data_IF_131103023068
#
_entry.id   IF_131103023068
#
_cell.length_a   1.000
_cell.length_b   1.000
_cell.length_c   1.000
_cell.angle_alpha   90.00
_cell.angle_beta   90.00
_cell.angle_gamma   90.00
#
_symmetry.space_group_name_H-M   'P 1'
#
loop_
_entity.id
_entity.type
_entity.pdbx_description
1 polymer ?
#
# COMPACT_ATOMS: atom_id res chain seq x y z
N UNK A 1 -2.97 -12.05 -17.26
CA UNK A 1 -1.66 -11.63 -17.06
C UNK A 1 -1.76 -12.32 -15.48
N UNK A 2 -0.78 -13.02 -14.91
CA UNK A 2 -0.68 -13.18 -13.31
C UNK A 2 0.43 -11.89 -13.35
N UNK A 3 0.18 -10.50 -12.87
CA UNK A 3 0.97 -9.28 -12.39
C UNK A 3 1.84 -10.13 -10.97
N UNK A 4 3.25 -10.68 -11.63
CA UNK A 4 4.35 -10.66 -10.60
C UNK A 4 4.12 -9.46 -9.81
N UNK A 5 3.88 -9.46 -7.96
CA UNK A 5 3.69 -8.13 -7.34
C UNK A 5 4.95 -7.44 -7.87
N UNK A 6 5.10 -6.12 -8.04
CA UNK A 6 6.08 -5.68 -8.59
C UNK A 6 6.59 -4.87 -7.53
N UNK A 7 8.12 -5.00 -7.20
CA UNK A 7 9.24 -3.98 -6.27
C UNK A 7 8.15 -3.54 -5.74
N UNK A 8 7.16 -2.30 -5.60
CA UNK A 8 6.88 -1.46 -4.94
C UNK A 8 5.80 -1.47 -4.62
N UNK A 9 4.65 -2.99 -4.91
CA UNK A 9 3.55 -3.49 -4.19
C UNK A 9 4.22 -4.08 -3.07
N UNK A 10 5.33 -4.87 -3.25
CA UNK A 10 5.37 -5.88 -2.24
C UNK A 10 6.42 -4.73 -0.75
N UNK A 11 7.18 -3.71 -1.71
CA UNK A 11 7.39 -2.87 0.08
C UNK A 11 6.75 -1.99 0.40
N UNK A 12 5.37 -1.41 -0.05
CA UNK A 12 4.05 -1.42 0.36
C UNK A 12 3.57 -2.09 1.30
N UNK A 13 2.87 -3.34 0.72
CA UNK A 13 2.83 -4.53 1.91
C UNK A 13 3.58 -4.70 3.17
N UNK A 14 4.75 -4.76 3.03
CA UNK A 14 5.53 -4.66 3.77
C UNK A 14 5.40 -3.86 4.83
N UNK A 15 5.79 -2.26 4.37
CA UNK A 15 5.64 -1.11 5.68
C UNK A 15 4.15 -1.15 6.44
N UNK A 16 3.10 -1.44 5.38
CA UNK A 16 2.16 -1.17 6.51
C UNK A 16 1.67 -2.51 7.27
N UNK A 17 2.31 -3.60 7.10
CA UNK A 17 1.92 -5.22 7.64
C UNK A 17 2.88 -4.35 8.77
N UNK A 18 4.26 -4.04 8.88
CA UNK A 18 4.92 -3.50 9.61
C UNK A 18 4.54 -2.48 10.81
N UNK A 19 4.03 -1.94 10.09
CA UNK A 19 3.36 -0.43 11.06
C UNK A 19 2.22 -0.78 11.78
N UNK A 20 1.45 -1.30 11.23
CA UNK A 20 -0.14 -2.06 11.46
C UNK A 20 -0.11 -3.56 12.61
N UNK A 21 0.74 -4.29 11.92
CA UNK A 21 0.55 -5.52 12.43
C UNK A 21 -0.60 -6.17 12.04
N UNK A 22 -0.85 -5.99 11.11
CA UNK A 22 -2.08 -6.46 10.71
C UNK A 22 -2.44 -7.41 9.06
N UNK A 23 -2.89 -8.32 8.86
CA UNK A 23 -2.89 -9.06 7.24
C UNK A 23 -3.04 -7.83 6.17
N UNK A 24 -2.67 -7.82 5.47
CA UNK A 24 -2.48 -7.18 4.24
C UNK A 24 -2.64 -7.28 3.01
N UNK A 25 -3.28 -6.84 1.74
CA UNK A 25 -3.47 -7.65 0.53
C UNK A 25 -3.40 -5.91 -0.56
N UNK A 26 -3.02 -6.52 -1.49
CA UNK A 26 -3.20 -5.64 -3.02
C UNK A 26 -4.55 -5.46 -3.33
N UNK A 27 -5.60 -4.26 -3.17
CA UNK A 27 -6.44 -3.61 -3.07
C UNK A 27 -6.41 -3.26 -5.05
N UNK A 28 -5.34 -2.43 -5.38
CA UNK A 28 -5.26 -1.74 -6.79
C UNK A 28 -3.78 -1.79 -6.89
N UNK A 29 -2.79 -1.51 -8.04
CA UNK A 29 -1.64 -0.76 -8.43
C UNK A 29 -1.92 0.21 -9.53
N UNK A 30 -1.56 0.93 -9.92
CA UNK A 30 -1.84 2.78 -10.84
C UNK A 30 -0.32 3.10 -11.04
N UNK A 31 0.04 3.78 -12.32
CA UNK A 31 0.84 4.40 -12.80
C UNK A 31 0.37 6.07 -12.45
N UNK A 32 1.46 6.63 -11.50
CA UNK A 32 1.50 7.98 -11.34
C UNK A 32 2.84 8.99 -12.29
N UNK A 33 2.80 10.16 -12.29
CA UNK A 33 3.70 10.98 -13.25
C UNK A 33 5.19 10.75 -12.74
N UNK A 34 5.26 9.85 -11.68
CA UNK A 34 6.56 10.27 -10.84
C UNK A 34 7.05 8.59 -10.05
N UNK A 35 5.72 8.14 -9.57
CA UNK A 35 5.91 6.77 -8.84
C UNK A 35 4.94 6.36 -9.25
N UNK A 36 4.93 4.73 -9.04
CA UNK A 36 3.75 3.68 -8.75
C UNK A 36 3.18 3.92 -7.54
N UNK A 37 1.19 4.29 -7.71
CA UNK A 37 0.59 4.32 -6.91
C UNK A 37 0.06 2.92 -6.52
N UNK A 38 0.61 2.42 -5.07
CA UNK A 38 -0.33 1.30 -4.59
C UNK A 38 -1.23 1.21 -3.73
N UNK A 39 -2.05 0.68 -3.86
CA UNK A 39 -3.55 0.88 -2.67
C UNK A 39 -3.65 -0.46 -2.26
N UNK A 40 -3.28 -0.69 -0.84
CA UNK A 40 -3.69 -1.83 -0.10
C UNK A 40 -4.79 -1.86 0.96
N UNK A 41 -5.48 -2.85 0.99
CA UNK A 41 -6.19 -3.21 2.13
C UNK A 41 -5.93 -3.96 3.58
N UNK A 42 -5.99 -2.94 4.92
CA UNK A 42 -5.42 -3.65 5.82
C UNK A 42 -6.25 -4.38 7.31
N UNK A 43 -6.00 -5.36 7.53
CA UNK A 43 -6.99 -5.94 8.39
C UNK A 43 -8.05 -6.72 7.98
N UNK A 44 -8.69 -6.78 8.90
CA UNK A 44 -10.24 -7.36 8.03
C UNK A 44 -11.07 -6.76 7.56
N UNK A 45 -10.93 -5.48 7.88
CA UNK A 45 -12.13 -3.96 7.66
C UNK A 45 -11.77 -3.95 5.77
N UNK A 46 -10.29 -4.41 5.84
CA UNK A 46 -9.97 -3.88 4.13
C UNK A 46 -9.52 -2.13 4.36
N UNK A 47 -9.17 -2.25 5.24
CA UNK A 47 -8.81 -0.45 5.70
C UNK A 47 -7.94 0.01 4.24
N UNK A 48 -8.28 1.06 3.46
CA UNK A 48 -7.49 1.34 2.33
C UNK A 48 -6.67 2.22 2.50
N UNK A 49 -5.05 1.79 2.16
CA UNK A 49 -4.36 2.43 2.33
C UNK A 49 -3.42 2.83 1.43
N UNK A 50 -3.34 4.08 0.94
CA UNK A 50 -2.43 4.60 -0.52
C UNK A 50 -1.02 4.83 -0.25
N UNK A 51 -0.40 4.36 -1.19
CA UNK A 51 1.19 4.20 -1.04
C UNK A 51 1.54 4.68 -2.85
N UNK A 52 2.98 5.91 -2.10
CA UNK A 52 3.68 6.20 -2.93
C UNK A 52 4.88 5.18 -2.97
N UNK A 53 5.24 4.49 -4.42
CA UNK A 53 6.65 3.53 -4.33
C UNK A 53 7.39 4.02 -5.46
N UNK A 54 8.72 3.91 -5.40
CA UNK A 54 9.25 3.87 -6.92
C UNK A 54 10.51 3.01 -6.68
N UNK A 55 10.62 2.35 -7.38
CA UNK A 55 11.86 0.39 -8.07
C UNK A 55 11.97 0.31 -5.85
N UNK A 56 11.17 -0.13 -5.26
CA UNK A 56 10.83 -0.30 -4.64
C UNK A 56 11.15 0.19 -2.94
N UNK A 57 11.03 1.52 -3.20
CA UNK A 57 11.19 2.14 -1.79
C UNK A 57 9.78 2.99 -2.10
N UNK A 58 9.57 3.13 -1.10
CA UNK A 58 7.94 3.94 -0.35
C UNK A 58 8.56 5.02 -0.13
N UNK A 59 8.28 5.89 -0.67
CA UNK A 59 8.20 7.37 -0.84
C UNK A 59 6.83 7.67 0.41
N UNK A 60 6.03 7.68 0.21
CA UNK A 60 5.23 8.39 0.64
C UNK A 60 3.77 6.94 1.16
N UNK A 61 2.99 7.03 2.47
CA UNK A 61 2.01 6.44 3.00
C UNK A 61 1.10 7.28 3.61
N UNK A 62 -0.13 6.86 2.95
CA UNK A 62 -1.32 7.60 3.47
C UNK A 62 -2.13 6.35 3.87
N UNK A 63 -3.15 6.21 5.27
CA UNK A 63 -4.09 5.65 5.18
C UNK A 63 -5.48 6.48 4.55
N UNK A 64 -6.12 5.63 3.75
CA UNK A 64 -7.59 5.89 3.39
C UNK A 64 -8.47 6.12 4.15
N UNK A 65 -8.08 5.30 5.58
CA UNK A 65 -8.98 5.17 6.46
C UNK A 65 -8.83 6.94 7.28
N UNK A 66 -10.14 7.71 7.25
CA UNK A 66 -9.48 8.83 8.20
C UNK A 66 -9.70 7.89 9.33
N UNK A 67 -8.29 7.81 10.17
CA UNK A 67 -7.93 7.92 11.83
C UNK A 67 -8.14 9.12 12.73
N UNK A 68 -9.17 9.84 12.04
CA UNK A 68 -9.73 11.18 12.64
C UNK A 68 -10.50 10.67 13.53
N UNK A 69 -10.07 10.58 15.11
CA UNK A 69 -10.89 10.24 16.21
C UNK A 69 -9.41 10.07 17.19
N UNK A 70 -8.31 10.76 16.73
CA UNK A 70 -7.57 10.53 18.24
C UNK A 70 -8.66 11.74 19.13
#
# INVERSE_FOLDING_TARGET
MTDTPSKDEQACLKAVAAATNNAVMTLGVGPSEANTIVTAGVGPNKAPWKFYAKDGIVDEVMSMTDEGNL
#
